data_IF_005210855534
#
_entry.id   IF_005210855534
#
_cell.length_a   1.000
_cell.length_b   1.000
_cell.length_c   1.000
_cell.angle_alpha   90.00
_cell.angle_beta   90.00
_cell.angle_gamma   90.00
#
_symmetry.space_group_name_H-M   'P 1'
#
loop_
_entity.id
_entity.type
_entity.pdbx_description
1 polymer ?
#
# COMPACT_ATOMS: atom_id res chain seq x y z
N UNK A 1 37.06 -39.95 24.10
CA UNK A 1 37.10 -39.25 23.10
C UNK A 1 36.10 -37.99 22.49
N UNK A 2 34.73 -38.39 22.77
CA UNK A 2 33.77 -37.87 21.71
C UNK A 2 33.55 -35.90 22.09
N UNK A 3 33.92 -36.21 23.40
CA UNK A 3 33.58 -34.82 24.31
C UNK A 3 34.45 -34.13 23.76
N UNK A 4 35.80 -34.05 23.27
CA UNK A 4 36.76 -33.01 22.91
C UNK A 4 36.36 -32.76 21.40
N UNK A 5 35.56 -33.65 20.81
CA UNK A 5 35.48 -33.44 19.15
C UNK A 5 34.09 -32.65 19.32
N UNK A 6 33.49 -32.44 20.33
CA UNK A 6 31.81 -31.88 19.86
C UNK A 6 32.02 -30.24 20.54
N UNK A 7 33.03 -30.13 21.95
CA UNK A 7 33.21 -28.84 22.34
C UNK A 7 34.65 -28.11 21.18
N UNK A 8 35.34 -28.36 20.98
CA UNK A 8 36.29 -27.68 20.11
C UNK A 8 35.63 -26.72 18.88
N UNK A 9 34.53 -27.68 17.97
CA UNK A 9 33.84 -26.52 17.13
C UNK A 9 32.68 -25.37 18.08
N UNK A 10 32.17 -25.78 18.91
CA UNK A 10 31.52 -25.39 19.34
C UNK A 10 31.92 -23.78 20.19
N UNK A 11 33.17 -23.98 20.65
CA UNK A 11 34.04 -23.12 21.01
C UNK A 11 34.74 -22.00 20.51
N UNK A 12 34.94 -22.17 18.79
CA UNK A 12 35.41 -21.61 17.95
C UNK A 12 34.25 -20.76 17.86
N UNK A 13 32.86 -21.30 17.15
CA UNK A 13 32.06 -20.56 16.66
C UNK A 13 31.88 -19.52 17.29
N UNK A 14 31.78 -20.28 19.36
CA UNK A 14 31.39 -19.21 20.24
C UNK A 14 32.53 -17.84 20.34
N UNK A 15 33.54 -18.11 20.21
CA UNK A 15 34.73 -17.28 19.99
C UNK A 15 34.52 -16.38 18.54
N UNK A 16 34.41 -16.63 17.60
CA UNK A 16 34.06 -16.14 16.24
C UNK A 16 32.61 -15.17 16.46
N UNK A 17 31.80 -15.57 17.15
CA UNK A 17 31.08 -14.55 17.57
C UNK A 17 31.08 -13.38 18.42
N UNK A 18 31.58 -13.68 19.40
CA UNK A 18 31.61 -12.56 20.35
C UNK A 18 32.91 -11.67 19.27
N UNK A 19 33.74 -11.92 18.86
CA UNK A 19 34.92 -10.84 17.90
C UNK A 19 33.97 -10.41 17.04
N UNK A 20 33.28 -11.07 16.43
CA UNK A 20 32.23 -10.28 15.35
C UNK A 20 31.39 -9.23 16.18
N UNK A 21 30.46 -9.42 17.34
CA UNK A 21 30.34 -8.94 18.10
C UNK A 21 31.32 -7.62 18.52
N UNK A 22 32.52 -7.44 18.63
CA UNK A 22 33.03 -6.76 19.11
C UNK A 22 33.47 -6.08 18.05
N UNK A 23 33.86 -6.23 16.67
CA UNK A 23 33.87 -5.51 15.86
C UNK A 23 32.73 -4.89 15.18
N UNK A 24 31.48 -5.55 15.45
CA UNK A 24 30.37 -4.92 15.20
C UNK A 24 29.88 -2.99 15.82
N UNK A 25 30.07 -3.63 17.58
CA UNK A 25 30.16 -2.44 18.24
C UNK A 25 31.44 -1.11 18.15
N UNK A 26 32.47 -1.59 17.32
CA UNK A 26 33.58 -0.43 17.27
C UNK A 26 33.73 -0.08 15.77
N UNK A 27 32.98 -0.84 15.22
CA UNK A 27 32.63 -0.10 13.62
C UNK A 27 31.57 0.67 13.87
N UNK A 28 31.23 1.66 14.81
CA UNK A 28 30.14 2.37 14.95
C UNK A 28 29.33 2.92 13.51
N UNK A 29 28.22 1.90 12.96
CA UNK A 29 27.51 2.19 12.10
C UNK A 29 26.77 3.97 11.99
N UNK A 30 27.59 4.72 11.32
CA UNK A 30 28.21 6.10 11.06
C UNK A 30 28.26 5.73 10.23
N UNK A 31 26.95 5.89 8.94
CA UNK A 31 27.08 6.48 7.69
C UNK A 31 28.59 7.55 8.23
N UNK A 32 29.15 7.33 6.96
CA UNK A 32 30.43 8.39 7.05
C UNK A 32 29.58 9.66 6.50
N UNK A 33 28.89 10.95 7.48
CA UNK A 33 28.56 11.95 6.48
C UNK A 33 29.68 12.60 6.22
N UNK A 34 30.47 13.43 5.29
CA UNK A 34 31.55 14.27 5.53
C UNK A 34 31.30 14.93 6.52
N UNK A 35 32.14 15.37 6.99
CA UNK A 35 32.21 16.17 8.10
C UNK A 35 32.02 17.62 7.55
N UNK A 36 31.16 18.34 6.82
CA UNK A 36 30.71 19.29 6.69
C UNK A 36 30.13 20.22 7.95
N UNK A 37 31.31 21.10 8.80
CA UNK A 37 31.01 21.87 9.48
C UNK A 37 29.63 22.71 9.04
N UNK A 38 28.12 22.32 9.09
CA UNK A 38 27.04 23.00 8.92
C UNK A 38 26.78 23.28 10.50
N UNK A 39 26.76 24.31 10.95
CA UNK A 39 26.60 25.10 11.66
C UNK A 39 24.68 25.63 11.42
N UNK A 40 24.20 24.95 10.61
CA UNK A 40 22.73 25.27 10.36
C UNK A 40 22.08 24.28 11.01
N UNK A 41 20.55 24.31 11.33
CA UNK A 41 19.68 23.80 11.30
C UNK A 41 19.32 23.14 10.32
N UNK A 42 19.75 21.51 10.02
CA UNK A 42 18.80 21.15 8.32
C UNK A 42 17.31 21.57 8.37
N UNK A 43 16.66 22.00 9.18
CA UNK A 43 15.02 22.66 9.18
C UNK A 43 15.50 23.64 8.31
N UNK A 44 16.33 24.53 8.46
CA UNK A 44 16.10 26.16 7.91
C UNK A 44 16.54 26.03 6.05
N UNK A 45 17.10 24.87 5.58
CA UNK A 45 17.52 24.63 4.41
C UNK A 45 16.21 23.56 3.66
N UNK A 46 15.68 22.77 4.57
CA UNK A 46 14.25 21.99 4.06
C UNK A 46 13.30 21.48 4.77
N UNK A 47 12.46 23.08 5.16
CA UNK A 47 11.35 22.41 6.11
C UNK A 47 10.86 21.72 5.15
N UNK A 48 10.68 20.57 6.53
CA UNK A 48 10.05 19.08 6.74
C UNK A 48 8.58 20.22 6.73
N UNK A 49 7.94 19.99 5.94
CA UNK A 49 6.31 20.16 5.69
C UNK A 49 5.95 19.34 7.21
N UNK A 50 5.80 20.13 8.52
CA UNK A 50 4.96 19.11 9.51
C UNK A 50 3.63 18.62 8.90
N UNK A 51 3.34 17.31 8.58
CA UNK A 51 2.94 16.63 8.47
C UNK A 51 1.63 16.87 9.85
N UNK A 52 0.71 17.46 9.71
CA UNK A 52 0.11 17.77 10.62
C UNK A 52 -0.70 16.30 10.65
N UNK A 53 0.03 15.54 11.82
CA UNK A 53 -0.66 14.38 12.13
C UNK A 53 -2.12 14.44 12.74
N UNK A 54 -2.28 13.74 11.65
CA UNK A 54 -4.31 13.40 12.58
C UNK A 54 -4.26 12.67 13.24
N UNK A 55 -4.89 13.50 14.67
CA UNK A 55 -5.07 13.00 15.68
C UNK A 55 -5.71 11.67 15.70
N UNK A 56 -6.54 10.89 14.69
CA UNK A 56 -6.97 9.98 14.50
C UNK A 56 -6.11 8.59 14.52
N UNK A 57 -4.78 8.96 14.20
CA UNK A 57 -3.25 8.22 13.77
C UNK A 57 -2.93 8.59 15.41
N UNK A 58 -3.04 8.65 16.44
CA UNK A 58 -2.46 8.73 17.90
C UNK A 58 -3.25 7.34 18.77
N UNK A 59 -1.92 6.66 18.80
CA UNK A 59 -2.67 5.84 19.96
C UNK A 59 -3.29 6.46 21.21
N UNK A 60 -4.21 6.24 21.60
CA UNK A 60 -4.64 6.90 23.13
C UNK A 60 -3.85 6.40 24.17
N UNK A 61 -3.14 5.03 24.10
CA UNK A 61 -2.62 4.01 25.04
C UNK A 61 -1.26 4.54 25.30
N UNK A 62 -0.42 4.78 24.08
CA UNK A 62 0.97 4.75 24.01
C UNK A 62 1.38 6.08 23.50
N UNK A 63 0.67 6.83 22.81
CA UNK A 63 0.69 7.82 22.09
C UNK A 63 1.76 7.94 21.06
N UNK A 64 1.91 6.74 20.59
CA UNK A 64 2.66 6.65 19.23
C UNK A 64 2.18 6.80 17.74
N UNK A 65 2.36 6.31 16.79
CA UNK A 65 1.50 6.12 15.75
C UNK A 65 0.91 4.65 15.46
N UNK A 66 -0.29 4.73 15.64
CA UNK A 66 -1.01 3.53 15.38
C UNK A 66 -0.40 3.20 13.73
N UNK A 67 0.05 1.92 13.35
CA UNK A 67 0.38 1.53 12.29
C UNK A 67 -1.28 1.04 11.14
N UNK A 68 -0.30 1.89 9.92
CA UNK A 68 -1.20 1.57 9.04
C UNK A 68 -1.32 0.18 8.50
N UNK A 69 -2.53 -0.49 8.39
CA UNK A 69 -3.67 -2.20 7.96
C UNK A 69 -3.63 -1.32 6.92
N UNK A 70 -3.49 -2.71 5.37
CA UNK A 70 -4.15 -2.77 4.23
C UNK A 70 -5.11 -3.30 4.29
N UNK A 71 -5.79 -3.19 3.47
CA UNK A 71 -7.22 -4.39 3.56
C UNK A 71 -7.96 -4.09 2.34
N UNK A 72 -8.29 -5.05 1.85
CA UNK A 72 -8.99 -5.20 0.44
C UNK A 72 -10.49 -5.24 0.58
N UNK A 73 -10.99 -4.88 -0.21
CA UNK A 73 -12.50 -5.13 -0.48
C UNK A 73 -12.92 -5.56 -1.86
N UNK A 74 -12.76 -7.10 -2.31
CA UNK A 74 -13.52 -7.62 -3.54
C UNK A 74 -14.71 -7.11 -3.97
N UNK A 75 -14.82 -6.41 -4.84
CA UNK A 75 -16.14 -5.93 -5.59
C UNK A 75 -17.12 -7.36 -6.31
N UNK A 76 -18.48 -7.89 -5.55
CA UNK A 76 -18.44 -9.32 -5.70
C UNK A 76 -19.51 -8.88 -7.10
N UNK A 77 -18.78 -8.27 -8.34
CA UNK A 77 -19.52 -8.15 -9.33
C UNK A 77 -18.85 -8.54 -10.53
N UNK A 78 -19.03 -9.11 -11.83
CA UNK A 78 -18.32 -9.26 -12.54
C UNK A 78 -18.38 -8.26 -13.67
N UNK A 79 -17.74 -7.08 -13.80
CA UNK A 79 -18.12 -6.57 -15.48
C UNK A 79 -17.76 -6.94 -16.23
N UNK A 80 -18.67 -6.90 -17.38
CA UNK A 80 -18.72 -7.65 -18.79
C UNK A 80 -19.49 -6.56 -19.76
N UNK A 81 -18.91 -6.39 -20.84
CA UNK A 81 -19.28 -6.24 -22.24
C UNK A 81 -18.57 -6.00 -23.25
N UNK A 82 -19.30 -5.50 -24.25
CA UNK A 82 -18.54 -5.56 -25.77
C UNK A 82 -17.40 -4.85 -26.01
N UNK A 83 -15.85 -5.22 -26.42
CA UNK A 83 -15.21 -4.08 -26.94
C UNK A 83 -15.48 -3.38 -28.15
N UNK A 84 -15.47 -1.89 -27.45
CA UNK A 84 -16.12 -1.05 -29.14
C UNK A 84 -15.54 -1.00 -30.44
N UNK A 85 -15.76 -1.49 -31.46
CA UNK A 85 -15.56 -1.62 -33.05
C UNK A 85 -14.99 -3.08 -33.05
N UNK A 86 -15.01 -4.29 -31.78
CA UNK A 86 -14.51 -5.46 -32.21
C UNK A 86 -16.09 -6.32 -32.11
N UNK A 87 -15.69 -7.80 -32.21
CA UNK A 87 -16.80 -9.14 -31.94
C UNK A 87 -16.16 -9.38 -30.31
N UNK A 88 -15.54 -8.79 -30.18
CA UNK A 88 -15.05 -9.32 -28.82
C UNK A 88 -15.70 -8.75 -27.19
N UNK A 89 -15.63 -9.67 -26.54
CA UNK A 89 -16.23 -9.27 -25.25
C UNK A 89 -15.02 -9.49 -24.11
N UNK A 90 -15.35 -8.85 -22.95
CA UNK A 90 -14.53 -8.59 -21.48
C UNK A 90 -15.37 -9.12 -20.88
N UNK A 91 -14.51 -9.60 -19.72
CA UNK A 91 -15.15 -9.63 -18.43
C UNK A 91 -13.85 -9.33 -17.40
N UNK A 92 -14.19 -8.77 -16.52
CA UNK A 92 -12.96 -7.87 -15.28
C UNK A 92 -13.76 -8.25 -13.87
N UNK A 93 -12.96 -8.60 -12.55
CA UNK A 93 -13.14 -8.57 -11.56
C UNK A 93 -12.33 -7.09 -10.90
N UNK A 94 -12.74 -6.76 -9.76
CA UNK A 94 -11.86 -5.66 -9.51
C UNK A 94 -12.32 -5.86 -7.85
N UNK A 95 -10.51 -5.48 -7.37
CA UNK A 95 -10.44 -4.88 -5.93
C UNK A 95 -9.98 -4.11 -5.25
N UNK A 96 -10.58 -3.21 -4.35
CA UNK A 96 -9.90 -1.71 -3.59
C UNK A 96 -9.03 -2.19 -2.73
N UNK A 97 -8.00 -1.76 -2.44
CA UNK A 97 -7.11 -1.61 -1.70
C UNK A 97 -7.12 -0.29 -0.65
N UNK A 98 -7.66 -0.04 0.30
CA UNK A 98 -7.11 0.30 1.30
C UNK A 98 -6.15 0.31 2.35
N UNK A 99 -5.70 1.63 2.75
CA UNK A 99 -4.21 1.74 3.73
C UNK A 99 -5.10 3.25 4.73
N UNK A 100 -5.72 2.00 5.55
CA UNK A 100 -5.86 3.20 6.84
C UNK A 100 -5.42 2.63 8.55
N UNK A 101 -5.41 4.04 9.15
CA UNK A 101 -4.87 3.35 10.50
C UNK A 101 -5.47 1.90 11.23
N UNK A 102 -5.17 1.14 12.03
CA UNK A 102 -6.05 -0.03 12.37
C UNK A 102 -6.68 -0.10 12.42
N UNK A 103 -7.52 0.83 13.48
CA UNK A 103 -8.37 1.48 14.48
C UNK A 103 -9.94 1.77 13.24
N UNK A 104 -9.51 2.54 12.25
CA UNK A 104 -10.52 3.39 11.35
C UNK A 104 -10.78 1.96 10.11
N UNK A 105 -9.41 0.87 10.33
CA UNK A 105 -9.50 -0.17 8.90
C UNK A 105 -10.61 -0.30 9.06
N UNK A 106 -11.31 -1.45 9.19
CA UNK A 106 -12.04 -2.40 10.06
C UNK A 106 -13.76 -1.79 9.47
N UNK A 107 -13.63 -0.56 10.12
CA UNK A 107 -14.57 0.49 9.79
C UNK A 107 -14.85 1.15 8.65
N UNK A 108 -13.78 1.25 7.72
CA UNK A 108 -13.89 1.76 6.64
C UNK A 108 -14.46 0.84 6.02
N UNK A 109 -13.79 -0.47 5.63
CA UNK A 109 -13.91 -1.51 4.95
C UNK A 109 -15.72 -1.71 5.24
N UNK A 110 -15.99 -1.73 6.13
CA UNK A 110 -17.49 -2.28 6.62
C UNK A 110 -18.31 -1.12 5.97
N UNK A 111 -18.11 0.20 5.95
CA UNK A 111 -18.67 1.13 5.94
C UNK A 111 -18.99 1.35 3.95
N UNK A 112 -17.77 0.63 3.05
CA UNK A 112 -17.44 0.22 1.93
C UNK A 112 -18.08 -0.88 1.02
N UNK A 113 -18.34 -1.55 2.01
CA UNK A 113 -19.28 -2.81 1.75
C UNK A 113 -21.18 -2.80 2.33
N UNK A 114 -21.14 -1.69 3.12
CA UNK A 114 -22.62 -1.42 2.57
C UNK A 114 -23.34 -0.24 1.68
N UNK A 115 -22.02 0.05 0.87
CA UNK A 115 -22.01 0.69 -0.09
C UNK A 115 -21.89 -0.07 -1.41
N UNK A 116 -21.32 -1.08 -1.55
CA UNK A 116 -21.26 -1.71 -2.49
C UNK A 116 -21.71 -1.67 -3.57
N UNK A 117 -22.91 -1.67 -3.92
CA UNK A 117 -24.01 -1.27 -4.90
C UNK A 117 -23.54 -0.21 -5.78
N UNK A 118 -23.76 0.62 -4.85
CA UNK A 118 -23.37 2.32 -5.73
C UNK A 118 -21.92 2.24 -6.03
N UNK A 119 -21.28 1.69 -5.34
CA UNK A 119 -19.97 1.27 -5.63
C UNK A 119 -19.16 0.59 -7.42
N UNK A 120 -20.00 0.05 -7.63
CA UNK A 120 -20.44 -1.29 -8.41
C UNK A 120 -20.89 -0.31 -9.79
N UNK A 121 -21.87 0.82 -9.21
CA UNK A 121 -22.49 1.97 -10.24
C UNK A 121 -21.57 2.58 -10.67
N UNK A 122 -20.29 2.84 -9.93
CA UNK A 122 -19.72 4.29 -10.02
C UNK A 122 -18.46 3.70 -10.99
N UNK A 123 -18.04 2.44 -10.65
CA UNK A 123 -16.88 1.91 -11.68
C UNK A 123 -17.47 1.58 -13.08
N UNK A 124 -18.95 0.94 -12.81
CA UNK A 124 -19.58 0.44 -14.10
C UNK A 124 -19.40 1.87 -15.15
N UNK A 125 -19.59 3.03 -14.90
CA UNK A 125 -19.39 4.22 -15.37
C UNK A 125 -17.91 4.52 -15.99
N UNK A 126 -17.15 4.37 -14.83
CA UNK A 126 -15.75 4.13 -15.38
C UNK A 126 -15.31 3.25 -16.57
N UNK A 127 -15.53 2.06 -16.28
CA UNK A 127 -15.31 1.09 -17.20
C UNK A 127 -15.68 0.91 -19.17
N UNK A 128 -17.01 1.82 -18.66
CA UNK A 128 -18.16 2.38 -20.16
C UNK A 128 -17.38 3.12 -20.94
N UNK A 129 -16.73 4.26 -20.36
CA UNK A 129 -16.17 5.13 -20.86
C UNK A 129 -14.93 4.95 -21.24
N UNK A 130 -14.10 4.19 -20.80
CA UNK A 130 -12.52 3.20 -20.98
C UNK A 130 -12.73 2.97 -22.22
N UNK A 131 -11.04 3.28 -22.84
CA UNK A 131 -11.00 2.44 -24.11
C UNK A 131 -10.63 1.13 -24.13
N UNK A 132 -11.37 0.27 -24.02
CA UNK A 132 -11.25 -1.33 -23.67
C UNK A 132 -10.59 -2.08 -24.32
N UNK A 133 -10.05 -1.55 -25.82
CA UNK A 133 -9.21 -2.19 -26.47
C UNK A 133 -8.04 -2.35 -25.61
N UNK A 134 -7.61 -1.03 -25.33
CA UNK A 134 -6.47 -0.55 -24.50
C UNK A 134 -5.96 -1.83 -23.48
N UNK A 135 -7.21 -2.47 -22.94
CA UNK A 135 -6.57 -3.50 -21.59
C UNK A 135 -5.59 -4.51 -21.89
N UNK A 136 -5.44 -4.70 -23.10
CA UNK A 136 -4.39 -5.75 -23.74
C UNK A 136 -3.09 -5.39 -23.43
N UNK A 137 -2.57 -4.25 -23.35
CA UNK A 137 -1.71 -3.18 -22.46
C UNK A 137 -1.48 -3.65 -21.20
N UNK A 138 -0.25 -3.19 -20.59
CA UNK A 138 0.19 -2.84 -19.14
C UNK A 138 -0.57 -1.31 -18.76
N UNK A 139 -0.01 -0.97 -19.84
CA UNK A 139 -0.15 0.48 -19.53
C UNK A 139 -1.99 0.85 -19.43
N UNK A 140 -2.86 0.74 -20.31
CA UNK A 140 -3.92 0.52 -20.03
C UNK A 140 -4.65 0.04 -19.25
N UNK A 141 -4.06 -0.91 -18.44
CA UNK A 141 -4.89 -1.62 -17.33
C UNK A 141 -4.04 -0.76 -16.16
N UNK A 142 -3.06 -0.51 -16.33
CA UNK A 142 -2.93 0.74 -15.13
C UNK A 142 -3.86 2.49 -15.17
N UNK A 143 -3.93 2.79 -16.74
CA UNK A 143 -5.08 4.26 -16.93
C UNK A 143 -6.21 3.75 -16.46
N UNK A 144 -6.92 2.25 -16.37
CA UNK A 144 -8.15 2.16 -16.11
C UNK A 144 -8.06 2.14 -14.64
N UNK A 145 -7.68 1.10 -14.03
CA UNK A 145 -7.00 1.13 -12.15
C UNK A 145 -7.04 2.40 -11.40
N UNK A 146 -6.08 3.31 -11.98
CA UNK A 146 -5.98 4.68 -11.53
C UNK A 146 -7.16 5.50 -12.14
N UNK A 147 -7.97 5.55 -13.37
CA UNK A 147 -9.32 6.12 -13.46
C UNK A 147 -10.41 5.43 -12.25
N UNK A 148 -10.68 4.37 -12.15
CA UNK A 148 -11.89 3.97 -11.07
C UNK A 148 -11.26 4.30 -10.05
N UNK A 149 -9.41 4.28 -9.46
CA UNK A 149 -9.71 4.73 -7.95
C UNK A 149 -9.86 6.27 -7.91
N UNK A 150 -9.71 7.24 -8.92
CA UNK A 150 -9.87 8.59 -8.70
C UNK A 150 -10.63 8.63 -8.73
N UNK A 151 -11.97 8.26 -9.80
CA UNK A 151 -13.34 8.38 -9.37
C UNK A 151 -13.94 7.82 -8.40
N UNK A 152 -14.34 6.67 -8.01
CA UNK A 152 -14.19 6.25 -6.41
C UNK A 152 -14.34 7.34 -5.97
N UNK A 153 -12.46 7.45 -5.20
CA UNK A 153 -12.36 8.67 -4.05
C UNK A 153 -13.19 9.95 -4.43
N UNK A 154 -13.71 10.13 -5.79
CA UNK A 154 -14.18 11.59 -5.48
C UNK A 154 -15.56 11.17 -5.14
N UNK A 155 -16.61 9.99 -5.99
CA UNK A 155 -17.61 9.79 -5.08
C UNK A 155 -17.50 9.81 -3.51
N UNK A 156 -17.05 9.23 -3.13
CA UNK A 156 -16.21 8.97 -1.26
C UNK A 156 -16.61 10.27 -1.19
N UNK A 157 -16.21 11.75 -1.17
CA UNK A 157 -15.96 12.16 -0.82
C UNK A 157 -16.54 13.16 -1.13
N UNK A 158 -17.19 13.88 -2.18
CA UNK A 158 -18.23 14.35 -3.14
C UNK A 158 -19.38 13.93 -2.48
N UNK A 159 -19.65 13.06 -2.79
CA UNK A 159 -21.39 12.70 -2.82
C UNK A 159 -21.78 11.95 -1.25
N UNK A 160 -21.09 11.51 -0.90
CA UNK A 160 -20.96 10.69 0.55
C UNK A 160 -20.66 11.30 1.71
N UNK A 161 -19.64 12.43 1.61
CA UNK A 161 -18.81 12.94 2.37
C UNK A 161 -18.02 12.34 3.26
N UNK A 162 -17.42 11.13 2.58
CA UNK A 162 -16.50 9.96 3.50
C UNK A 162 -14.53 10.54 2.72
N UNK A 163 -14.58 9.47 3.96
CA UNK A 163 -12.76 10.16 3.28
C UNK A 163 -12.10 9.36 2.22
N UNK A 164 -11.73 10.00 1.21
CA UNK A 164 -11.07 9.03 -0.23
C UNK A 164 -10.31 8.12 0.04
N UNK A 165 -10.60 7.27 0.88
CA UNK A 165 -9.25 5.85 1.18
C UNK A 165 -9.45 4.76 0.24
N UNK A 166 -9.78 4.78 -0.91
CA UNK A 166 -8.90 3.81 -1.63
C UNK A 166 -7.46 4.28 -2.54
N UNK A 167 -6.14 3.71 -1.73
CA UNK A 167 -4.92 3.57 -2.32
C UNK A 167 -5.15 2.98 -3.82
N UNK A 168 -5.10 1.83 -4.26
CA UNK A 168 -4.79 1.43 -5.04
C UNK A 168 -6.46 0.33 -5.23
N UNK A 169 -6.53 0.03 -6.95
CA UNK A 169 -7.63 -0.33 -7.41
C UNK A 169 -6.49 -1.76 -8.41
N UNK A 170 -7.20 -3.03 -8.48
CA UNK A 170 -6.67 -3.88 -8.88
C UNK A 170 -7.36 -4.93 -9.67
N UNK A 171 -7.10 -5.22 -10.88
CA UNK A 171 -8.15 -6.09 -11.86
C UNK A 171 -7.42 -7.84 -11.31
N UNK A 172 -8.51 -8.28 -10.36
CA UNK A 172 -7.95 -9.67 -10.20
C UNK A 172 -8.22 -10.68 -11.04
N UNK A 173 -9.30 -10.35 -12.05
CA UNK A 173 -9.60 -11.09 -13.41
C UNK A 173 -9.75 -10.64 -14.52
N UNK A 174 -9.08 -10.79 -15.39
CA UNK A 174 -9.47 -10.57 -16.86
C UNK A 174 -9.61 -11.54 -17.81
N UNK A 175 -10.44 -11.43 -18.90
CA UNK A 175 -10.71 -12.46 -20.08
C UNK A 175 -11.13 -11.55 -21.16
N UNK A 176 -11.05 -11.69 -22.04
CA UNK A 176 -11.31 -11.41 -23.29
C UNK A 176 -11.51 -12.75 -24.21
N UNK A 177 -12.67 -12.93 -24.77
CA UNK A 177 -13.17 -13.84 -25.59
C UNK A 177 -13.83 -13.25 -27.33
#
# INVERSE_FOLDING_TARGET
MFIIQAVVPATLVFVIFIAAHLFVENEGSGIYLPDTNWNGDIEEIFPVPEEEIDPSRIDPETGGLLPDKYNYLKIENVFSGKIIGSERLFSIEVALLTKQPSIASDLFISALFEIEADLVAEITTVILEAELGQLESVDGRAKLTSAIRDHVNEYLEEDLGMFPGITEVFIINYNVV
#
